data_IF_139435718218
#
_entry.id   IF_139435718218
#
_cell.length_a   1.000
_cell.length_b   1.000
_cell.length_c   1.000
_cell.angle_alpha   90.00
_cell.angle_beta   90.00
_cell.angle_gamma   90.00
#
_symmetry.space_group_name_H-M   'P 1'
#
loop_
_entity.id
_entity.type
_entity.pdbx_description
1 polymer ?
#
# COMPACT_ATOMS: atom_id res chain seq x y z
N UNK A 1 39.18 0.11 28.38
CA UNK A 1 37.98 0.30 29.24
C UNK A 1 36.53 0.91 28.72
N UNK A 2 35.64 0.46 28.34
CA UNK A 2 34.89 1.10 27.54
C UNK A 2 33.25 1.33 28.73
N UNK A 3 32.89 2.27 29.46
CA UNK A 3 31.72 1.80 29.89
C UNK A 3 30.61 1.67 28.83
N UNK A 4 29.63 0.73 29.21
CA UNK A 4 28.34 0.63 28.61
C UNK A 4 28.00 1.56 28.77
N UNK A 5 27.15 2.59 27.93
CA UNK A 5 26.43 4.19 27.86
C UNK A 5 24.82 2.82 28.69
N UNK A 6 24.37 3.32 29.58
CA UNK A 6 22.98 3.14 29.97
C UNK A 6 22.26 3.25 29.13
N UNK A 7 21.32 2.28 28.97
CA UNK A 7 20.22 3.08 27.56
C UNK A 7 20.04 4.03 28.40
N UNK A 8 19.09 5.29 27.59
CA UNK A 8 18.29 6.55 27.91
C UNK A 8 17.39 6.00 28.90
N UNK A 9 16.74 6.58 29.69
CA UNK A 9 16.24 6.31 30.60
C UNK A 9 15.05 6.97 30.12
N UNK A 10 14.07 6.25 29.03
CA UNK A 10 13.10 6.69 28.83
C UNK A 10 12.03 7.24 29.55
N UNK A 11 11.79 8.28 29.80
CA UNK A 11 10.84 9.01 30.27
C UNK A 11 9.34 8.60 30.39
N UNK A 12 8.86 7.56 30.79
CA UNK A 12 7.96 6.80 30.61
C UNK A 12 6.58 7.76 31.27
N UNK A 13 6.11 8.39 30.38
CA UNK A 13 4.82 8.63 30.15
C UNK A 13 3.80 8.28 29.74
N UNK A 14 2.88 7.56 30.63
CA UNK A 14 2.06 6.37 30.14
C UNK A 14 1.16 6.66 29.29
N UNK A 15 1.94 5.65 27.97
CA UNK A 15 1.04 5.99 26.43
C UNK A 15 -0.29 5.87 27.13
N UNK A 16 -1.18 6.65 26.26
CA UNK A 16 -2.38 6.74 25.89
C UNK A 16 -3.25 4.75 26.18
N UNK A 17 -4.84 5.25 27.17
CA UNK A 17 -4.81 3.24 27.18
C UNK A 17 -5.92 3.64 26.42
N UNK A 18 -6.94 2.43 26.19
CA UNK A 18 -8.19 1.97 25.78
C UNK A 18 -9.38 3.44 26.45
N UNK A 19 -9.45 3.00 27.45
CA UNK A 19 -10.64 4.29 28.21
C UNK A 19 -10.34 5.69 27.78
N UNK A 20 -8.93 6.13 27.54
CA UNK A 20 -8.82 7.40 27.13
C UNK A 20 -9.08 8.31 26.54
N UNK A 21 -9.50 9.61 26.24
CA UNK A 21 -9.52 10.76 25.18
C UNK A 21 -8.90 10.59 24.28
N UNK A 22 -7.32 10.88 24.82
CA UNK A 22 -6.18 10.68 23.83
C UNK A 22 -5.89 9.33 23.11
N UNK A 23 -6.44 8.31 23.38
CA UNK A 23 -6.62 6.89 22.67
C UNK A 23 -7.59 7.19 21.48
N UNK A 24 -8.76 7.43 22.08
CA UNK A 24 -9.71 7.72 20.79
C UNK A 24 -9.18 8.70 19.89
N UNK A 25 -8.86 9.84 20.17
CA UNK A 25 -8.28 11.07 19.52
C UNK A 25 -7.30 10.43 18.42
N UNK A 26 -6.06 9.83 18.92
CA UNK A 26 -4.94 8.94 17.79
C UNK A 26 -5.58 7.80 16.82
N UNK A 27 -6.74 7.01 17.62
CA UNK A 27 -6.76 6.26 16.58
C UNK A 27 -7.90 6.85 15.85
N UNK A 28 -8.98 7.33 15.77
CA UNK A 28 -9.76 8.53 15.15
C UNK A 28 -9.06 9.08 13.69
N UNK A 29 -7.78 10.05 14.26
CA UNK A 29 -6.76 10.79 13.63
C UNK A 29 -6.00 9.77 12.47
N UNK A 30 -5.53 8.94 12.81
CA UNK A 30 -5.13 7.71 12.17
C UNK A 30 -5.97 6.63 10.77
N UNK A 31 -6.71 6.43 11.28
CA UNK A 31 -7.78 6.41 10.79
C UNK A 31 -8.36 7.46 9.82
N UNK A 32 -8.36 8.19 9.74
CA UNK A 32 -8.50 9.45 9.09
C UNK A 32 -7.69 9.46 8.00
N UNK A 33 -6.43 9.68 8.42
CA UNK A 33 -5.27 9.93 8.03
C UNK A 33 -5.14 8.56 6.78
N UNK A 34 -5.69 7.73 7.24
CA UNK A 34 -5.23 5.99 6.38
C UNK A 34 -6.49 6.40 5.11
N UNK A 35 -7.56 6.75 5.18
CA UNK A 35 -8.43 7.48 4.53
C UNK A 35 -7.82 8.02 3.30
N UNK A 36 -7.32 9.39 3.49
CA UNK A 36 -6.72 10.15 2.96
C UNK A 36 -5.74 9.83 1.79
N UNK A 37 -4.49 9.59 2.86
CA UNK A 37 -3.90 8.83 1.82
C UNK A 37 -4.12 7.64 0.72
N UNK A 38 -4.53 6.24 1.16
CA UNK A 38 -5.04 5.70 0.17
C UNK A 38 -6.11 6.35 -0.93
N UNK A 39 -7.35 6.95 -0.46
CA UNK A 39 -8.17 7.40 -1.52
C UNK A 39 -7.60 8.33 -2.72
N UNK A 40 -6.28 9.19 -2.26
CA UNK A 40 -5.57 9.64 -3.30
C UNK A 40 -4.53 9.19 -3.98
N UNK A 41 -3.92 8.14 -2.97
CA UNK A 41 -2.82 7.18 -3.45
C UNK A 41 -3.73 6.70 -5.45
N UNK A 42 -4.97 6.15 -5.11
CA UNK A 42 -5.48 5.21 -5.81
C UNK A 42 -7.39 6.15 -6.73
N UNK A 43 -7.02 7.50 -6.50
CA UNK A 43 -8.02 8.05 -7.02
C UNK A 43 -8.06 8.13 -8.72
N UNK A 44 -6.72 7.75 -9.52
CA UNK A 44 -6.87 7.74 -10.86
C UNK A 44 -7.33 6.33 -11.17
N UNK A 45 -7.39 5.16 -10.68
CA UNK A 45 -7.15 3.99 -10.92
C UNK A 45 -8.90 3.51 -11.65
N UNK A 46 -9.80 4.30 -10.99
CA UNK A 46 -11.54 3.70 -11.65
C UNK A 46 -11.24 4.21 -13.01
N UNK A 47 -10.49 5.83 -13.29
CA UNK A 47 -10.62 6.78 -14.47
C UNK A 47 -9.22 6.40 -15.48
N UNK A 48 -8.81 5.33 -15.48
CA UNK A 48 -7.72 4.74 -16.26
C UNK A 48 -8.48 4.28 -18.12
N UNK A 49 -9.73 3.99 -18.22
CA UNK A 49 -10.75 4.11 -19.21
C UNK A 49 -10.47 5.59 -19.77
N UNK A 50 -11.20 6.78 -19.00
CA UNK A 50 -11.37 7.70 -19.52
C UNK A 50 -9.85 9.04 -20.22
N UNK A 51 -8.71 8.37 -19.73
CA UNK A 51 -7.49 9.29 -20.03
C UNK A 51 -7.51 9.45 -21.87
N UNK A 52 -7.24 7.54 -22.09
CA UNK A 52 -7.41 7.69 -23.50
C UNK A 52 -8.12 8.54 -24.51
N UNK A 53 -9.88 8.57 -24.11
CA UNK A 53 -10.50 9.51 -24.70
C UNK A 53 -10.37 10.72 -24.18
N UNK A 54 -10.12 11.49 -23.22
CA UNK A 54 -9.65 12.70 -22.89
C UNK A 54 -8.75 13.16 -23.16
N UNK A 55 -7.22 12.55 -23.36
CA UNK A 55 -6.21 12.80 -23.90
C UNK A 55 -5.02 12.32 -24.88
N UNK A 56 -5.53 11.37 -25.24
CA UNK A 56 -5.40 10.92 -27.03
C UNK A 56 -4.11 9.45 -26.66
N UNK A 57 -4.24 9.19 -25.42
CA UNK A 57 -2.97 8.23 -24.93
C UNK A 57 -3.44 7.28 -25.20
N UNK A 58 -2.46 6.14 -24.99
CA UNK A 58 -2.55 4.94 -24.98
C UNK A 58 -3.08 4.16 -23.61
N UNK A 59 -3.58 2.95 -23.45
CA UNK A 59 -3.95 2.48 -22.18
C UNK A 59 -2.71 2.31 -21.27
N UNK A 60 -1.44 1.67 -21.96
CA UNK A 60 -0.41 1.63 -21.26
C UNK A 60 0.03 3.03 -20.70
N UNK A 61 0.04 3.98 -22.04
CA UNK A 61 0.12 5.58 -20.96
C UNK A 61 -0.87 5.78 -19.92
N UNK A 62 -1.87 5.57 -19.82
CA UNK A 62 -3.21 5.95 -18.86
C UNK A 62 -2.41 5.33 -17.62
N UNK A 63 -2.13 3.79 -17.27
CA UNK A 63 -2.17 3.22 -15.99
C UNK A 63 -0.53 4.05 -15.52
N UNK A 64 0.34 4.92 -16.40
CA UNK A 64 1.44 5.66 -15.50
C UNK A 64 0.65 6.93 -14.64
N UNK A 65 0.05 7.31 -14.60
CA UNK A 65 -0.84 8.14 -13.57
C UNK A 65 -1.36 7.48 -12.39
N UNK A 66 -1.61 6.10 -12.06
CA UNK A 66 -1.49 5.01 -11.01
C UNK A 66 0.01 4.86 -10.65
N UNK A 67 1.32 4.57 -11.68
CA UNK A 67 2.53 3.98 -11.01
C UNK A 67 3.59 5.15 -10.34
N UNK A 68 3.47 6.70 -11.49
CA UNK A 68 3.75 7.35 -10.55
C UNK A 68 3.73 7.79 -9.55
N UNK A 69 2.68 7.23 -9.41
CA UNK A 69 1.93 8.07 -7.46
C UNK A 69 2.82 7.07 -6.71
N UNK A 70 3.02 5.69 -7.29
CA UNK A 70 3.42 4.63 -6.40
C UNK A 70 4.96 4.62 -6.10
N UNK A 71 5.50 5.07 -7.28
CA UNK A 71 6.79 4.67 -7.65
C UNK A 71 7.45 6.33 -6.94
N UNK A 72 6.51 6.86 -6.74
CA UNK A 72 6.78 8.56 -5.72
C UNK A 72 6.97 7.90 -4.78
N UNK A 73 5.90 7.55 -4.31
CA UNK A 73 5.98 6.79 -2.66
C UNK A 73 6.47 6.26 -2.27
N UNK A 74 6.79 5.06 -3.38
CA UNK A 74 7.94 4.09 -2.51
C UNK A 74 9.43 4.48 -2.21
N UNK A 75 9.60 5.61 -3.73
CA UNK A 75 11.27 6.32 -3.26
C UNK A 75 10.93 7.11 -1.86
N UNK A 76 10.35 8.04 -1.90
CA UNK A 76 10.05 9.06 -0.98
C UNK A 76 10.25 8.30 0.64
N UNK A 77 9.64 7.02 1.00
CA UNK A 77 9.57 6.09 1.94
C UNK A 77 11.13 5.70 2.54
N UNK A 78 11.89 5.85 1.88
CA UNK A 78 13.34 5.39 1.78
C UNK A 78 13.94 6.71 3.13
N UNK A 79 13.17 7.96 2.89
CA UNK A 79 13.89 9.21 3.35
C UNK A 79 13.13 9.76 3.94
N UNK A 80 11.53 9.28 3.96
CA UNK A 80 10.46 9.70 5.04
C UNK A 80 10.51 9.27 6.33
N UNK A 81 10.97 8.01 6.68
CA UNK A 81 11.10 7.53 8.03
C UNK A 81 12.45 8.16 8.24
N UNK A 82 13.71 8.18 8.13
CA UNK A 82 14.88 8.75 8.44
C UNK A 82 14.73 10.71 8.81
N UNK A 83 13.98 11.74 7.57
CA UNK A 83 13.16 12.16 7.81
C UNK A 83 12.53 12.72 9.25
N UNK A 84 11.66 11.88 9.73
CA UNK A 84 10.26 11.60 10.61
C UNK A 84 11.68 12.09 12.15
N UNK A 85 12.37 11.26 11.90
CA UNK A 85 13.70 11.13 13.22
C UNK A 85 14.11 12.82 13.64
N UNK A 86 14.24 13.03 13.17
CA UNK A 86 14.59 14.72 13.06
C UNK A 86 13.56 15.89 12.75
N UNK A 87 12.08 15.80 12.07
CA UNK A 87 11.48 16.96 11.85
C UNK A 87 10.28 16.58 12.92
N UNK A 88 10.13 15.47 13.66
CA UNK A 88 8.62 15.06 14.24
C UNK A 88 7.96 14.28 13.48
N UNK A 89 7.22 13.22 14.51
CA UNK A 89 6.45 12.46 13.69
C UNK A 89 5.08 13.08 13.33
N UNK A 90 4.57 14.15 13.88
CA UNK A 90 2.89 14.65 13.89
C UNK A 90 3.24 15.98 12.49
N UNK A 91 4.39 16.57 12.72
CA UNK A 91 4.69 17.23 11.61
C UNK A 91 4.82 17.13 9.93
N UNK A 92 5.46 15.81 9.97
CA UNK A 92 5.53 14.84 8.76
C UNK A 92 4.10 14.41 8.48
N UNK A 93 3.22 13.91 9.42
CA UNK A 93 2.01 13.73 9.20
C UNK A 93 0.72 14.97 8.76
N UNK A 94 1.28 15.90 9.59
CA UNK A 94 0.37 17.00 9.18
C UNK A 94 0.64 17.50 7.52
N UNK A 95 1.80 17.75 7.66
CA UNK A 95 2.56 18.28 6.19
C UNK A 95 2.29 17.53 5.23
N UNK A 96 2.40 16.09 5.28
CA UNK A 96 2.20 15.10 4.39
C UNK A 96 0.31 14.84 3.62
N UNK A 97 -0.82 15.03 4.88
CA UNK A 97 -1.99 15.10 4.42
C UNK A 97 -2.22 16.83 3.36
N UNK A 98 -2.04 17.85 4.51
CA UNK A 98 -1.82 18.63 3.38
C UNK A 98 -1.65 18.64 2.20
N UNK A 99 -0.20 18.46 2.15
CA UNK A 99 0.82 18.85 0.83
C UNK A 99 -0.42 17.97 0.04
N UNK A 100 -0.15 16.62 0.32
CA UNK A 100 -0.82 15.39 -0.44
C UNK A 100 -2.26 15.56 -1.63
N UNK A 101 -3.24 16.36 -0.47
CA UNK A 101 -4.40 17.03 -0.94
C UNK A 101 -4.46 17.83 -1.57
N UNK A 102 -3.62 18.76 -1.40
CA UNK A 102 -3.59 20.59 -2.08
C UNK A 102 -3.06 19.72 -3.53
N UNK A 103 -2.19 18.91 -3.54
CA UNK A 103 -1.62 18.46 -5.27
C UNK A 103 -2.78 17.08 -5.65
N UNK A 104 -3.23 16.75 -4.76
CA UNK A 104 -5.18 16.57 -5.29
C UNK A 104 -5.75 17.27 -5.90
N UNK A 105 -5.91 18.27 -5.48
CA UNK A 105 -6.84 19.38 -5.68
C UNK A 105 -5.95 20.12 -7.47
N UNK A 106 -4.67 20.41 -7.45
CA UNK A 106 -3.61 20.26 -8.64
C UNK A 106 -4.19 19.59 -10.10
N UNK A 107 -4.05 18.31 -9.49
CA UNK A 107 -4.48 17.26 -10.06
C UNK A 107 -5.78 17.15 -10.95
N UNK A 108 -6.84 17.73 -10.24
CA UNK A 108 -8.17 17.61 -10.71
C UNK A 108 -7.92 19.13 -12.05
N UNK A 109 -7.17 20.17 -11.86
CA UNK A 109 -7.12 21.23 -12.64
C UNK A 109 -5.72 20.83 -13.55
N UNK A 110 -5.20 20.01 -14.02
CA UNK A 110 -3.93 19.30 -15.02
C UNK A 110 -4.71 20.06 -15.98
N UNK A 111 -3.93 20.83 -16.91
CA UNK A 111 -4.49 21.04 -18.38
C UNK A 111 -4.20 20.28 -19.14
N UNK A 112 -2.79 19.16 -19.28
CA UNK A 112 -2.81 18.04 -20.15
C UNK A 112 -2.18 16.94 -19.24
N UNK A 113 -1.45 16.18 -20.10
CA UNK A 113 -1.46 14.92 -19.68
C UNK A 113 -0.35 14.93 -19.17
N UNK A 114 0.64 15.56 -19.17
CA UNK A 114 2.66 15.45 -18.72
C UNK A 114 2.42 16.11 -17.84
N UNK A 115 1.60 17.30 -17.27
CA UNK A 115 1.44 17.94 -16.00
C UNK A 115 0.76 16.62 -15.07
N UNK A 116 -0.12 16.21 -15.04
CA UNK A 116 -1.15 15.34 -14.54
C UNK A 116 0.04 14.27 -14.14
N UNK A 117 0.62 13.91 -15.01
CA UNK A 117 2.11 12.99 -14.38
C UNK A 117 2.98 13.29 -13.58
N UNK A 118 3.35 14.96 -13.77
CA UNK A 118 4.00 14.98 -13.09
C UNK A 118 3.68 15.42 -11.50
N UNK A 119 2.31 16.12 -11.32
CA UNK A 119 1.75 15.95 -10.29
C UNK A 119 1.48 14.56 -9.40
N UNK A 120 1.04 13.59 -10.37
CA UNK A 120 0.79 12.52 -9.39
C UNK A 120 1.72 11.95 -9.17
N UNK A 121 3.41 12.00 -9.42
CA UNK A 121 4.44 11.80 -8.89
C UNK A 121 4.73 12.82 -7.79
N UNK A 122 4.51 13.77 -7.47
CA UNK A 122 4.54 14.53 -6.72
C UNK A 122 3.77 14.17 -5.46
N UNK A 123 2.24 14.16 -5.79
CA UNK A 123 1.41 13.30 -4.91
C UNK A 123 1.70 12.33 -4.46
N UNK A 124 2.11 11.26 -4.95
CA UNK A 124 3.03 9.69 -4.46
C UNK A 124 3.81 10.59 -3.46
N UNK A 125 4.98 11.25 -3.80
CA UNK A 125 5.92 11.59 -2.64
C UNK A 125 5.22 12.18 -1.36
N UNK A 126 4.59 13.19 -1.26
CA UNK A 126 3.69 13.81 -0.57
C UNK A 126 2.95 12.73 0.61
N UNK A 127 2.63 11.85 0.22
CA UNK A 127 1.53 10.99 0.48
C UNK A 127 2.40 9.48 1.80
N UNK A 128 4.02 9.86 1.00
CA UNK A 128 4.66 8.84 1.85
C UNK A 128 4.82 9.04 3.34
N UNK A 129 4.29 10.42 3.98
CA UNK A 129 5.06 10.73 5.33
C UNK A 129 4.07 10.19 6.41
N UNK A 130 3.25 9.95 5.94
CA UNK A 130 2.04 8.42 6.84
C UNK A 130 2.60 7.60 7.30
N UNK A 131 2.61 6.93 6.18
CA UNK A 131 3.02 5.20 5.88
C UNK A 131 4.21 5.64 6.58
N UNK A 132 5.29 6.18 6.50
CA UNK A 132 6.76 5.99 7.46
C UNK A 132 6.62 5.99 8.70
N UNK A 133 5.53 7.15 9.21
CA UNK A 133 5.64 7.12 10.37
C UNK A 133 4.25 6.91 11.51
N UNK A 134 3.52 6.16 10.80
CA UNK A 134 2.47 5.93 11.45
C UNK A 134 2.27 4.78 12.73
N UNK A 135 3.48 3.75 12.62
CA UNK A 135 3.51 2.75 13.28
C UNK A 135 4.07 3.52 14.43
N UNK A 136 5.44 4.15 13.93
CA UNK A 136 6.26 4.62 15.17
C UNK A 136 5.51 5.38 16.18
N UNK A 137 4.64 6.40 15.37
CA UNK A 137 3.94 7.17 16.94
C UNK A 137 2.81 6.09 17.09
N UNK A 138 2.32 5.18 16.56
CA UNK A 138 1.69 4.52 17.25
C UNK A 138 2.18 3.86 18.76
N UNK A 139 3.14 3.59 18.45
CA UNK A 139 4.06 2.97 19.38
C UNK A 139 4.80 4.02 20.68
N UNK A 140 4.61 4.97 20.33
CA UNK A 140 5.43 5.90 20.92
C UNK A 140 4.33 6.47 21.98
N UNK A 141 3.07 6.97 21.36
CA UNK A 141 2.33 7.33 22.30
C UNK A 141 0.81 6.73 22.96
N UNK A 142 1.30 4.63 22.30
CA UNK A 142 0.20 4.40 23.29
C UNK A 142 0.37 3.16 23.87
N UNK A 143 -0.90 2.57 25.07
CA UNK A 143 -0.06 1.83 25.77
C UNK A 143 0.17 0.71 24.80
N UNK A 144 1.28 -0.36 25.37
CA UNK A 144 1.72 -1.25 24.38
C UNK A 144 0.52 -2.76 24.49
N UNK A 145 -0.30 -2.95 25.55
CA UNK A 145 -0.95 -3.62 25.34
C UNK A 145 -2.12 -3.36 24.25
N UNK A 146 -2.70 -2.03 23.95
CA UNK A 146 -3.50 -1.30 22.79
C UNK A 146 -2.91 -1.42 21.77
N UNK A 147 -1.56 -1.32 21.37
CA UNK A 147 -0.87 -1.01 20.19
C UNK A 147 -1.47 -1.86 18.89
N UNK A 148 -2.05 -3.26 18.62
CA UNK A 148 -2.43 -4.29 17.94
C UNK A 148 -3.66 -4.18 17.43
N UNK A 149 -4.55 -3.56 18.17
CA UNK A 149 -6.18 -2.91 18.14
C UNK A 149 -5.36 -1.68 17.07
N UNK A 150 -4.85 -0.47 17.69
CA UNK A 150 -4.60 0.67 17.23
C UNK A 150 -4.15 0.39 15.74
N UNK A 151 -3.57 0.01 15.48
CA UNK A 151 -3.08 -0.68 14.41
C UNK A 151 -3.70 -1.24 13.11
N UNK A 152 -4.61 -2.09 13.61
CA UNK A 152 -6.34 -2.43 12.86
C UNK A 152 -6.93 -1.19 12.47
N UNK A 153 -7.45 -0.46 13.21
CA UNK A 153 -8.11 0.78 13.04
C UNK A 153 -7.65 1.20 12.28
N UNK A 154 -5.81 1.88 12.06
CA UNK A 154 -5.23 1.98 11.05
C UNK A 154 -5.35 1.58 9.60
N UNK A 155 -5.01 0.47 9.57
CA UNK A 155 -5.17 -0.92 8.35
C UNK A 155 -6.42 -0.03 8.31
N UNK A 156 -7.42 -0.32 8.55
CA UNK A 156 -9.03 -0.59 8.09
C UNK A 156 -9.34 0.76 7.40
N UNK A 157 -8.83 1.86 8.27
CA UNK A 157 -8.73 3.28 7.50
C UNK A 157 -8.16 3.09 6.35
N UNK A 158 -6.71 2.17 6.37
CA UNK A 158 -6.17 2.37 4.98
C UNK A 158 -7.01 1.48 3.41
N UNK A 159 -7.94 0.46 4.09
CA UNK A 159 -8.69 -0.06 3.30
C UNK A 159 -9.95 0.37 2.84
N UNK A 160 -10.70 0.60 3.56
CA UNK A 160 -11.79 2.13 2.92
C UNK A 160 -11.22 3.51 2.06
N UNK A 161 -10.09 3.90 2.51
CA UNK A 161 -9.64 5.26 1.79
C UNK A 161 -9.07 4.25 0.38
N UNK A 162 -8.67 3.46 0.30
CA UNK A 162 -7.98 2.84 -1.02
C UNK A 162 -9.57 2.78 -1.86
N UNK A 163 -10.87 1.80 -1.17
CA UNK A 163 -12.01 1.46 -1.53
C UNK A 163 -12.49 3.27 -2.23
N UNK A 164 -12.57 4.14 -1.62
CA UNK A 164 -13.23 5.12 -1.06
C UNK A 164 -12.83 5.95 -2.52
N UNK A 165 -11.27 6.19 -2.82
CA UNK A 165 -10.60 6.59 -4.27
C UNK A 165 -11.51 5.99 -5.24
N UNK A 166 -11.69 4.85 -5.33
CA UNK A 166 -12.40 4.13 -6.67
C UNK A 166 -13.63 4.83 -7.11
N UNK A 167 -14.25 3.82 -5.56
CA UNK A 167 -15.80 4.41 -5.74
C UNK A 167 -16.73 5.67 -5.53
N UNK A 168 -16.01 6.30 -5.31
CA UNK A 168 -16.23 8.01 -5.77
C UNK A 168 -15.64 8.85 -6.66
N UNK A 169 -14.52 8.57 -7.60
CA UNK A 169 -14.36 8.76 -8.75
C UNK A 169 -15.08 8.52 -9.75
N UNK A 170 -15.35 6.96 -9.82
CA UNK A 170 -16.09 6.48 -11.15
C UNK A 170 -17.39 6.99 -11.14
N UNK A 171 -18.33 7.34 -10.26
CA UNK A 171 -19.62 7.57 -10.71
C UNK A 171 -19.77 8.92 -10.77
N UNK A 172 -19.00 9.96 -10.45
CA UNK A 172 -19.13 11.25 -10.42
C UNK A 172 -18.08 11.05 -12.18
N UNK A 173 -16.80 10.28 -12.31
CA UNK A 173 -16.93 10.74 -13.63
C UNK A 173 -17.82 10.33 -14.64
N UNK A 174 -18.73 9.54 -14.67
CA UNK A 174 -19.94 9.46 -15.39
C UNK A 174 -20.85 10.52 -15.71
N UNK A 175 -20.72 11.34 -14.41
CA UNK A 175 -22.03 12.50 -14.27
C UNK A 175 -21.21 13.84 -14.77
N UNK A 176 -20.01 13.99 -14.06
CA UNK A 176 -19.70 15.10 -13.81
C UNK A 176 -18.23 15.18 -15.13
N UNK A 177 -17.93 14.14 -15.02
CA UNK A 177 -16.38 13.70 -16.16
C UNK A 177 -15.13 13.88 -14.91
N UNK A 178 -14.31 13.15 -15.66
CA UNK A 178 -12.93 12.81 -14.70
C UNK A 178 -12.09 14.26 -13.08
N UNK A 179 -12.49 15.30 -13.51
CA UNK A 179 -11.54 16.80 -13.31
C UNK A 179 -12.53 16.83 -11.97
N UNK A 180 -14.26 16.47 -11.83
CA UNK A 180 -14.53 16.66 -10.34
C UNK A 180 -14.59 15.18 -10.11
N UNK A 181 -14.65 14.05 -10.43
CA UNK A 181 -14.03 12.85 -9.74
C UNK A 181 -12.61 12.76 -8.91
N UNK A 182 -11.67 13.34 -9.88
CA UNK A 182 -10.28 13.86 -8.89
C UNK A 182 -10.61 15.06 -7.69
N UNK A 183 -11.44 16.15 -7.80
CA UNK A 183 -11.98 17.37 -6.88
C UNK A 183 -12.70 16.26 -6.00
N UNK A 184 -13.53 15.64 -5.93
CA UNK A 184 -14.49 15.10 -4.94
C UNK A 184 -13.07 14.72 -3.95
N UNK A 185 -12.22 14.05 -4.29
CA UNK A 185 -11.23 12.59 -3.79
C UNK A 185 -10.45 13.52 -2.95
N UNK A 186 -10.15 14.58 -3.62
CA UNK A 186 -8.99 15.85 -3.13
C UNK A 186 -9.70 16.77 -1.77
N UNK A 187 -11.31 17.17 -2.19
CA UNK A 187 -11.93 17.35 -1.19
C UNK A 187 -11.85 16.16 0.27
N UNK A 188 -12.18 14.79 -0.02
CA UNK A 188 -11.97 13.88 0.97
C UNK A 188 -11.02 14.17 1.59
N UNK A 189 -9.54 14.02 0.99
CA UNK A 189 -8.80 14.22 1.48
C UNK A 189 -8.09 15.92 2.45
N UNK A 190 -8.40 16.90 2.00
CA UNK A 190 -8.69 17.79 2.69
C UNK A 190 -9.43 18.05 4.22
N UNK A 191 -10.64 17.01 4.07
CA UNK A 191 -11.63 17.26 5.29
C UNK A 191 -11.15 16.14 6.03
N UNK A 192 -10.54 15.13 5.88
CA UNK A 192 -9.23 14.03 6.65
C UNK A 192 -8.29 14.85 6.68
N UNK A 193 -7.24 15.55 6.52
CA UNK A 193 -6.46 16.43 6.70
C UNK A 193 -6.80 17.43 8.05
N UNK A 194 -8.05 17.97 8.07
CA UNK A 194 -8.21 19.05 8.67
C UNK A 194 -8.83 18.39 10.33
N UNK A 195 -9.66 17.04 9.90
CA UNK A 195 -10.05 16.27 11.15
C UNK A 195 -8.97 15.92 11.57
N UNK A 196 -7.52 15.44 10.61
CA UNK A 196 -6.23 14.76 11.39
C UNK A 196 -5.83 16.24 12.39
N UNK A 197 -6.08 17.13 11.65
CA UNK A 197 -4.91 18.24 12.51
C UNK A 197 -5.97 18.52 13.93
N UNK A 198 -6.87 18.56 14.34
CA UNK A 198 -7.91 18.67 15.30
C UNK A 198 -7.79 17.64 16.08
N UNK A 199 -7.67 16.39 15.84
CA UNK A 199 -8.19 15.10 16.90
C UNK A 199 -6.29 14.61 17.15
N UNK A 200 -5.51 14.81 16.58
CA UNK A 200 -4.07 14.14 16.75
C UNK A 200 -3.09 15.22 17.34
N UNK A 201 -2.82 14.08 18.45
CA UNK A 201 -2.16 14.77 19.60
C UNK A 201 -0.91 15.01 18.94
N UNK A 202 -0.21 15.89 20.02
CA UNK A 202 1.45 16.32 19.51
C UNK A 202 2.21 15.30 20.62
N UNK A 203 3.30 14.61 19.57
CA UNK A 203 3.95 13.12 19.72
C UNK A 203 4.79 13.95 21.56
N UNK A 204 4.51 13.34 22.54
CA UNK A 204 5.35 13.42 23.36
C UNK A 204 6.11 12.72 24.01
N UNK A 205 6.00 11.20 23.90
CA UNK A 205 7.69 10.76 23.65
C UNK A 205 8.25 10.48 22.47
N UNK A 206 8.16 11.27 21.70
CA UNK A 206 9.31 11.33 20.73
C UNK A 206 10.50 12.48 20.98
N UNK A 207 11.66 11.33 20.86
CA UNK A 207 12.99 12.06 21.34
C UNK A 207 14.11 11.61 19.33
N UNK A 208 14.25 12.63 19.27
CA UNK A 208 14.70 12.87 18.41
C UNK A 208 16.14 12.15 18.21
N UNK A 209 16.43 11.20 17.27
CA UNK A 209 17.79 10.94 17.00
C UNK A 209 18.33 11.31 15.68
N UNK A 210 19.53 11.43 15.81
CA UNK A 210 20.36 12.02 14.16
C UNK A 210 20.76 10.96 13.31
N UNK A 211 20.01 11.43 12.35
CA UNK A 211 20.23 9.86 10.97
C UNK A 211 21.14 10.20 10.65
N UNK A 212 22.35 9.06 11.30
CA UNK A 212 23.13 8.75 10.19
C UNK A 212 23.54 8.07 9.06
N UNK A 213 23.71 9.10 7.67
CA UNK A 213 23.36 8.23 6.52
C UNK A 213 24.06 6.82 5.96
N UNK A 214 25.48 6.78 6.75
CA UNK A 214 26.50 6.11 6.74
C UNK A 214 26.06 4.55 7.32
N UNK A 215 24.99 4.80 8.19
CA UNK A 215 25.14 3.72 9.07
C UNK A 215 23.22 3.08 8.43
N UNK A 216 22.29 4.01 7.97
CA UNK A 216 21.44 3.58 7.63
C UNK A 216 21.71 2.81 6.19
N UNK A 217 22.80 3.20 5.38
CA UNK A 217 23.05 2.20 4.25
C UNK A 217 23.92 0.99 4.84
N UNK A 218 24.57 1.01 5.26
CA UNK A 218 25.28 -0.09 5.95
C UNK A 218 24.25 -1.26 6.67
N UNK A 219 23.26 -1.09 6.89
CA UNK A 219 21.85 -1.47 7.45
C UNK A 219 21.10 -2.02 6.40
N UNK A 220 21.06 -1.50 5.53
CA UNK A 220 20.58 -1.33 4.49
C UNK A 220 21.16 -2.51 3.05
N UNK A 221 22.38 -2.14 3.31
CA UNK A 221 23.64 -3.38 2.32
C UNK A 221 23.32 -4.72 3.28
N UNK A 222 23.24 -4.70 4.69
CA UNK A 222 23.28 -6.03 5.47
C UNK A 222 21.77 -6.70 5.09
N UNK A 223 20.82 -6.07 5.29
CA UNK A 223 19.00 -6.24 4.72
C UNK A 223 19.35 -6.78 3.42
N UNK A 224 19.96 -6.65 2.02
CA UNK A 224 20.34 -6.97 0.70
C UNK A 224 20.98 -8.09 0.51
N UNK A 225 22.26 -8.46 1.90
CA UNK A 225 22.79 -9.10 1.63
C UNK A 225 22.42 -10.65 2.50
N UNK A 226 20.90 -10.71 2.72
CA UNK A 226 20.38 -11.59 3.07
C UNK A 226 19.15 -12.16 2.06
N UNK A 227 19.94 -13.50 1.64
CA UNK A 227 19.20 -13.99 0.23
C UNK A 227 17.38 -14.03 0.77
N UNK A 228 17.30 -14.66 1.45
CA UNK A 228 15.96 -14.76 2.75
C UNK A 228 15.39 -13.23 2.57
N UNK A 229 15.30 -12.40 2.86
CA UNK A 229 14.87 -11.33 2.67
C UNK A 229 15.00 -10.37 0.74
N UNK A 230 16.01 -10.87 0.46
CA UNK A 230 15.62 -10.47 -1.06
C UNK A 230 14.60 -10.97 -1.35
N UNK A 231 14.36 -12.45 -1.20
CA UNK A 231 13.33 -13.41 -1.42
C UNK A 231 12.04 -12.88 -1.20
N UNK A 232 12.13 -12.25 0.00
CA UNK A 232 10.84 -11.67 1.08
C UNK A 232 10.17 -10.62 0.01
N UNK A 233 11.38 -9.88 0.03
CA UNK A 233 11.03 -8.64 -1.15
C UNK A 233 10.48 -8.48 -2.59
N UNK A 234 10.89 -9.68 -3.29
CA UNK A 234 10.38 -9.97 -4.71
C UNK A 234 8.94 -10.63 -4.18
N UNK A 235 8.88 -11.18 -3.02
CA UNK A 235 7.41 -12.13 -2.97
C UNK A 235 6.78 -10.48 -2.96
N UNK A 236 6.56 -9.68 -2.43
CA UNK A 236 6.11 -8.67 -2.10
C UNK A 236 5.77 -7.87 -3.11
N UNK A 237 7.18 -7.46 -3.85
CA UNK A 237 6.84 -6.62 -5.21
C UNK A 237 6.35 -7.40 -6.43
N UNK A 238 6.59 -8.90 -6.56
CA UNK A 238 5.55 -9.58 -7.71
C UNK A 238 4.24 -10.08 -7.25
N UNK A 239 3.74 -9.85 -6.12
CA UNK A 239 2.36 -10.06 -5.17
C UNK A 239 1.65 -8.87 -5.98
N UNK A 240 1.96 -7.97 -5.33
CA UNK A 240 1.15 -6.41 -5.24
C UNK A 240 1.17 -6.12 -7.10
N UNK A 241 2.32 -6.72 -7.53
CA UNK A 241 2.65 -6.51 -9.23
C UNK A 241 1.49 -6.94 -9.60
N UNK A 242 0.99 -8.29 -9.90
CA UNK A 242 0.12 -9.24 -10.17
C UNK A 242 -1.27 -8.46 -9.85
N UNK A 243 -1.68 -8.14 -8.15
CA UNK A 243 -2.58 -7.73 -7.62
C UNK A 243 -2.74 -5.88 -9.08
N UNK A 244 -2.02 -4.94 -8.57
CA UNK A 244 -2.56 -3.70 -9.29
C UNK A 244 -2.04 -3.83 -10.69
N UNK A 245 -1.55 -5.02 -11.22
CA UNK A 245 -1.80 -5.37 -12.95
C UNK A 245 -3.49 -5.93 -13.32
N UNK A 246 -4.13 -6.49 -12.48
CA UNK A 246 -5.14 -7.19 -12.94
C UNK A 246 -6.49 -5.94 -12.73
N UNK A 247 -5.88 -5.47 -11.63
CA UNK A 247 -6.88 -3.91 -11.21
C UNK A 247 -6.74 -2.87 -12.34
N UNK A 248 -5.83 -2.23 -12.45
CA UNK A 248 -5.45 -1.42 -13.58
C UNK A 248 -6.32 -2.02 -14.64
N UNK A 249 -6.09 -2.98 -15.33
CA UNK A 249 -6.58 -3.76 -16.45
C UNK A 249 -8.23 -3.48 -16.10
N UNK A 250 -8.33 -4.19 -14.90
CA UNK A 250 -10.29 -4.56 -15.04
C UNK A 250 -11.07 -3.44 -15.49
N UNK A 251 -10.34 -1.80 -15.65
CA UNK A 251 -11.67 -1.09 -15.56
C UNK A 251 -11.50 -1.04 -17.15
N UNK A 252 -10.70 -1.14 -17.96
CA UNK A 252 -10.42 -1.42 -19.92
C UNK A 252 -11.74 -2.73 -20.04
N UNK A 253 -12.01 -3.38 -19.73
CA UNK A 253 -12.40 -4.91 -19.50
C UNK A 253 -13.64 -4.62 -19.27
N UNK A 254 -14.22 -4.06 -18.62
CA UNK A 254 -15.17 -3.76 -17.62
C UNK A 254 -16.43 -2.65 -18.64
N UNK A 255 -15.51 -1.84 -19.15
CA UNK A 255 -15.88 -0.32 -20.00
C UNK A 255 -16.16 -1.15 -21.26
N UNK A 256 -15.40 -1.94 -21.98
CA UNK A 256 -15.60 -2.67 -23.34
C UNK A 256 -16.57 -3.48 -23.73
N UNK A 257 -16.64 -4.15 -25.05
CA UNK A 257 -17.38 -5.27 -24.70
C UNK A 257 -17.01 -6.44 -24.32
N UNK A 258 -17.60 -7.54 -23.78
CA UNK A 258 -19.24 -7.56 -23.85
C UNK A 258 -19.87 -6.86 -22.74
N UNK A 259 -19.43 -6.09 -21.90
CA UNK A 259 -20.19 -5.10 -20.41
C UNK A 259 -20.45 -4.41 -21.19
N UNK A 260 -19.57 -3.32 -21.26
CA UNK A 260 -20.33 -1.75 -21.68
C UNK A 260 -20.38 -1.27 -20.11
N UNK A 261 -19.89 -1.02 -19.16
CA UNK A 261 -20.18 -1.09 -17.75
C UNK A 261 -19.57 0.86 -17.80
N UNK A 262 -20.38 1.96 -16.94
CA UNK A 262 -19.67 2.90 -16.95
C UNK A 262 -18.84 2.90 -16.31
N UNK A 263 -17.98 3.60 -16.07
CA UNK A 263 -16.99 3.89 -14.69
C UNK A 263 -17.11 3.53 -13.40
N UNK A 264 -18.70 3.87 -12.84
CA UNK A 264 -18.90 3.81 -11.53
C UNK A 264 -19.60 2.59 -11.57
N UNK A 265 -20.45 1.83 -13.02
CA UNK A 265 -20.87 0.80 -12.41
C UNK A 265 -19.40 -0.53 -12.03
N UNK A 266 -18.16 -0.15 -13.30
CA UNK A 266 -16.90 -0.87 -13.27
C UNK A 266 -16.45 -0.68 -11.78
N UNK A 267 -16.53 0.62 -11.09
CA UNK A 267 -15.97 0.80 -9.71
C UNK A 267 -16.00 -0.45 -8.72
N UNK A 268 -18.04 -0.51 -8.88
CA UNK A 268 -18.31 -1.44 -7.72
C UNK A 268 -17.21 -3.01 -7.35
N UNK A 269 -16.81 -2.89 -8.61
CA UNK A 269 -15.88 -4.37 -8.18
C UNK A 269 -14.93 -4.43 -7.06
N UNK A 270 -14.38 -3.03 -6.44
CA UNK A 270 -13.39 -2.95 -5.43
C UNK A 270 -14.35 -3.26 -4.21
N UNK A 271 -15.71 -3.53 -4.29
CA UNK A 271 -15.97 -3.88 -2.83
C UNK A 271 -15.80 -4.94 -2.45
N UNK A 272 -15.13 -5.87 -3.64
CA UNK A 272 -14.19 -7.32 -2.86
C UNK A 272 -13.24 -7.24 -1.82
N UNK A 273 -12.27 -5.70 -2.09
CA UNK A 273 -11.48 -5.53 -1.09
C UNK A 273 -11.54 -6.37 0.43
N UNK A 274 -12.81 -5.92 1.26
CA UNK A 274 -12.79 -6.26 2.39
C UNK A 274 -12.74 -7.74 2.68
N UNK A 275 -13.20 -8.64 1.17
CA UNK A 275 -12.41 -10.03 1.46
C UNK A 275 -11.05 -10.04 1.77
N UNK A 276 -10.26 -9.49 1.59
CA UNK A 276 -9.03 -9.18 1.79
C UNK A 276 -8.66 -9.03 3.46
N UNK A 277 -9.13 -8.54 3.82
CA UNK A 277 -8.85 -8.16 5.15
C UNK A 277 -8.95 -9.68 5.82
N UNK A 278 -10.54 -10.09 5.83
CA UNK A 278 -10.56 -11.57 6.17
C UNK A 278 -9.68 -12.47 5.76
N UNK A 279 -9.30 -12.72 4.73
CA UNK A 279 -8.40 -13.86 4.16
C UNK A 279 -6.43 -13.35 4.42
N UNK A 280 -6.60 -11.76 4.85
CA UNK A 280 -5.42 -11.59 5.63
C UNK A 280 -5.53 -12.16 7.29
N UNK A 281 -6.74 -11.93 7.95
CA UNK A 281 -6.41 -12.36 9.28
C UNK A 281 -6.63 -14.16 9.35
N UNK A 282 -7.12 -14.65 8.39
CA UNK A 282 -7.10 -16.01 8.48
C UNK A 282 -6.08 -16.39 7.97
N UNK A 283 -5.08 -16.01 7.33
CA UNK A 283 -3.58 -16.51 6.91
C UNK A 283 -2.79 -16.13 8.16
N UNK A 284 -2.80 -14.88 8.86
CA UNK A 284 -2.54 -15.09 10.15
C UNK A 284 -2.47 -15.92 11.19
N UNK A 285 -3.51 -16.28 11.21
CA UNK A 285 -3.84 -17.48 12.07
C UNK A 285 -3.51 -19.04 11.75
N UNK A 286 -3.66 -19.51 10.14
CA UNK A 286 -2.96 -20.46 9.60
C UNK A 286 -1.83 -20.14 9.61
N UNK A 287 -0.87 -19.29 9.76
CA UNK A 287 0.29 -19.12 9.66
C UNK A 287 0.92 -19.78 10.76
N UNK A 288 0.27 -18.87 12.21
CA UNK A 288 0.68 -19.64 13.36
C UNK A 288 0.92 -21.12 14.23
N UNK A 289 -0.47 -21.35 13.11
CA UNK A 289 -0.74 -23.11 13.56
C UNK A 289 -0.20 -23.82 12.41
N UNK A 290 0.30 -23.67 11.10
CA UNK A 290 1.19 -24.21 9.96
C UNK A 290 2.32 -24.06 9.73
N UNK A 291 2.71 -22.92 9.84
CA UNK A 291 3.60 -22.20 9.12
C UNK A 291 3.89 -21.03 8.47
N UNK A 292 4.52 -20.21 8.37
CA UNK A 292 4.55 -18.66 7.13
C UNK A 292 4.75 -19.35 5.78
N UNK A 293 5.62 -20.77 6.07
CA UNK A 293 6.40 -21.12 5.21
C UNK A 293 5.43 -21.78 4.43
N UNK A 294 4.18 -22.48 4.70
CA UNK A 294 3.24 -23.16 4.36
C UNK A 294 2.38 -22.43 3.37
N UNK A 295 1.88 -21.34 4.63
CA UNK A 295 0.54 -20.47 3.98
C UNK A 295 0.90 -19.30 2.47
N UNK A 296 2.36 -18.98 2.73
CA UNK A 296 2.59 -18.06 1.62
C UNK A 296 2.58 -18.92 0.16
N UNK A 297 2.67 -19.90 -0.45
CA UNK A 297 2.87 -20.53 -1.59
C UNK A 297 1.33 -21.14 -2.01
N UNK A 298 0.38 -21.45 -0.57
CA UNK A 298 -1.00 -21.77 -0.58
C UNK A 298 -1.46 -20.15 -1.04
N UNK A 299 -1.13 -19.40 -0.20
CA UNK A 299 -2.18 -17.60 -1.04
C UNK A 299 -1.83 -17.24 -2.49
N UNK A 300 -0.84 -17.72 -2.98
CA UNK A 300 -0.51 -17.33 -4.44
C UNK A 300 -1.11 -18.40 -5.00
N UNK A 301 -1.25 -19.87 -4.86
CA UNK A 301 -2.29 -20.55 -5.86
C UNK A 301 -4.06 -20.38 -5.82
N UNK A 302 -4.08 -20.03 -4.29
CA UNK A 302 -5.49 -19.10 -4.44
C UNK A 302 -5.89 -17.96 -4.76
N UNK A 303 -4.81 -17.37 -5.03
CA UNK A 303 -4.68 -15.88 -5.68
C UNK A 303 -4.75 -15.88 -7.36
N UNK A 304 -3.50 -17.09 -7.84
CA UNK A 304 -3.59 -17.86 -9.15
C UNK A 304 -5.40 -18.60 -10.05
N UNK A 305 -5.38 -19.25 -9.10
CA UNK A 305 -7.00 -19.89 -9.05
C UNK A 305 -8.19 -18.63 -9.24
N UNK A 306 -8.43 -17.72 -8.38
CA UNK A 306 -8.94 -16.60 -8.56
C UNK A 306 -8.61 -16.13 -9.97
N UNK A 307 -7.56 -15.67 -10.49
CA UNK A 307 -6.99 -14.49 -11.22
C UNK A 307 -7.89 -15.65 -12.52
N UNK A 308 -7.44 -16.58 -12.73
CA UNK A 308 -7.99 -17.94 -13.83
C UNK A 308 -9.22 -17.68 -13.78
N UNK A 309 -10.14 -17.81 -13.00
CA UNK A 309 -11.84 -17.93 -12.87
C UNK A 309 -11.79 -16.46 -13.86
N UNK A 310 -11.23 -15.17 -13.89
CA UNK A 310 -11.71 -14.14 -14.19
C UNK A 310 -12.08 -14.35 -15.70
N UNK A 311 -11.08 -15.49 -16.30
CA UNK A 311 -11.04 -15.75 -17.72
C UNK A 311 -12.35 -15.93 -18.45
N UNK A 312 -13.45 -16.41 -17.39
CA UNK A 312 -14.57 -16.57 -17.86
C UNK A 312 -15.53 -15.54 -18.10
N UNK A 313 -16.42 -15.23 -19.07
CA UNK A 313 -16.93 -14.22 -19.46
C UNK A 313 -18.10 -13.40 -19.03
N UNK A 314 -18.38 -14.22 -17.66
CA UNK A 314 -19.63 -13.90 -17.02
C UNK A 314 -19.34 -13.18 -15.62
N UNK A 315 -20.04 -11.88 -15.46
CA UNK A 315 -19.66 -10.59 -14.69
C UNK A 315 -19.96 -11.57 -13.00
N UNK A 316 -20.39 -12.31 -12.66
CA UNK A 316 -20.55 -12.78 -11.00
C UNK A 316 -19.49 -13.69 -11.41
N UNK A 317 -19.22 -14.64 -12.15
CA UNK A 317 -17.59 -14.98 -11.71
C UNK A 317 -16.49 -14.36 -12.38
N UNK A 318 -16.47 -13.01 -12.53
CA UNK A 318 -15.53 -12.49 -12.61
C UNK A 318 -14.69 -11.69 -11.27
N UNK A 319 -16.08 -11.59 -10.78
CA UNK A 319 -16.37 -10.83 -9.41
C UNK A 319 -15.75 -11.66 -8.10
N UNK A 320 -16.39 -13.11 -8.33
CA UNK A 320 -15.84 -13.91 -7.35
C UNK A 320 -14.64 -14.41 -7.61
N UNK A 321 -13.77 -14.30 -8.89
CA UNK A 321 -12.17 -14.46 -8.98
C UNK A 321 -11.75 -13.65 -8.21
N UNK A 322 -12.18 -12.31 -8.55
CA UNK A 322 -11.22 -11.10 -8.00
C UNK A 322 -11.62 -11.30 -6.18
N UNK A 323 -12.74 -11.63 -5.78
CA UNK A 323 -12.91 -12.07 -4.54
C UNK A 323 -11.75 -12.98 -4.06
N UNK A 324 -11.56 -14.30 -4.32
CA UNK A 324 -10.76 -15.46 -4.67
C UNK A 324 -9.20 -15.00 -4.29
N UNK A 325 -9.13 -14.32 -5.71
CA UNK A 325 -7.87 -13.46 -6.11
C UNK A 325 -6.95 -12.65 -5.10
N UNK A 326 -8.08 -11.58 -4.47
CA UNK A 326 -8.13 -10.40 -3.26
C UNK A 326 -7.66 -11.19 -2.37
N UNK A 327 -8.41 -12.39 -1.75
CA UNK A 327 -8.16 -12.96 -0.57
C UNK A 327 -6.58 -13.34 -0.29
N UNK A 328 -6.45 -14.37 -1.62
CA UNK A 328 -5.16 -15.00 -2.00
C UNK A 328 -3.82 -14.03 -1.73
N UNK A 329 -4.13 -12.80 -2.27
CA UNK A 329 -3.16 -11.67 -2.64
C UNK A 329 -2.69 -11.30 -0.77
N UNK A 330 -3.65 -10.63 -0.27
CA UNK A 330 -3.79 -10.35 1.27
C UNK A 330 -3.46 -11.39 1.98
N UNK A 331 -3.88 -12.79 1.88
CA UNK A 331 -2.94 -13.80 2.57
C UNK A 331 -1.52 -14.07 2.56
N UNK A 332 -0.57 -13.72 1.16
CA UNK A 332 0.77 -13.54 0.40
C UNK A 332 1.58 -12.44 1.24
N UNK A 333 0.62 -11.02 0.96
CA UNK A 333 1.29 -9.97 1.85
C UNK A 333 1.44 -10.14 3.51
N UNK A 334 -0.03 -10.08 3.79
CA UNK A 334 0.36 -10.52 5.49
C UNK A 334 1.07 -10.85 6.14
N UNK A 335 1.46 -12.23 5.77
CA UNK A 335 2.42 -13.06 6.34
C UNK A 335 3.66 -12.68 5.52
N UNK A 336 3.92 -12.33 4.19
CA UNK A 336 5.10 -12.10 3.93
C UNK A 336 5.68 -10.92 4.73
N UNK A 337 5.21 -9.56 4.60
CA UNK A 337 4.89 -8.22 5.92
C UNK A 337 5.41 -8.27 6.81
N UNK A 338 4.77 -9.43 7.86
CA UNK A 338 4.63 -9.76 9.12
C UNK A 338 5.95 -11.03 9.39
N UNK A 339 6.83 -11.40 8.50
CA UNK A 339 8.05 -12.39 8.14
C UNK A 339 9.31 -11.29 8.29
N UNK A 340 9.16 -10.42 7.12
CA UNK A 340 10.59 -9.77 7.14
C UNK A 340 11.18 -9.00 8.49
N UNK A 341 10.13 -8.47 9.52
CA UNK A 341 10.82 -7.69 10.50
C UNK A 341 11.19 -9.23 11.54
N UNK A 342 11.05 -10.49 11.47
CA UNK A 342 11.02 -11.75 12.48
C UNK A 342 12.36 -12.03 11.54
N UNK A 343 12.85 -12.45 10.42
CA UNK A 343 14.15 -12.74 9.73
C UNK A 343 15.01 -11.37 10.16
N UNK A 344 14.84 -10.34 9.74
CA UNK A 344 15.73 -9.32 10.36
C UNK A 344 16.18 -9.28 11.22
N UNK A 345 15.42 -9.48 12.07
CA UNK A 345 15.48 -8.99 13.41
C UNK A 345 16.96 -10.60 14.11
N UNK A 346 16.34 -11.59 13.61
CA UNK A 346 17.44 -13.09 13.54
C UNK A 346 18.59 -12.97 13.05
N UNK A 347 18.48 -11.88 11.98
CA UNK A 347 19.78 -11.97 11.06
C UNK A 347 20.58 -10.73 11.61
N UNK A 348 20.74 -9.92 12.81
CA UNK A 348 21.31 -8.74 13.18
C UNK A 348 21.23 -7.45 12.26
N UNK A 349 19.54 -7.60 11.64
CA UNK A 349 19.83 -6.37 11.04
C UNK A 349 18.43 -6.04 11.33
N UNK A 350 18.06 -4.12 11.52
CA UNK A 350 17.40 -3.66 12.15
C UNK A 350 15.55 -3.33 11.09
N UNK A 351 14.92 -4.32 12.37
CA UNK A 351 13.37 -4.57 11.51
C UNK A 351 12.59 -3.51 10.66
N UNK A 352 12.70 -2.07 11.24
CA UNK A 352 12.17 -1.30 10.71
C UNK A 352 13.22 -0.68 9.38
N UNK A 353 14.33 -0.92 9.21
CA UNK A 353 15.00 -0.83 7.96
C UNK A 353 14.54 -1.97 6.95
N UNK A 354 14.56 -3.14 7.52
CA UNK A 354 14.00 -4.59 6.45
C UNK A 354 12.27 -4.21 6.07
N UNK A 355 11.62 -3.55 6.96
CA UNK A 355 10.50 -3.36 6.86
C UNK A 355 10.06 -2.04 5.13
N UNK A 356 11.28 -1.12 5.33
CA UNK A 356 11.36 0.22 4.78
C UNK A 356 11.35 -0.29 3.34
N UNK A 357 12.75 -0.98 3.48
CA UNK A 357 13.21 -2.06 2.07
C UNK A 357 11.86 -3.16 1.65
N UNK A 358 11.31 -3.67 2.26
CA UNK A 358 10.18 -4.54 1.86
C UNK A 358 9.02 -3.56 1.22
N UNK A 359 8.64 -2.24 2.30
CA UNK A 359 7.47 -1.29 0.81
C UNK A 359 8.06 -0.64 0.32
N UNK A 360 9.29 -0.25 -0.24
CA UNK A 360 10.01 0.64 -1.07
C UNK A 360 10.02 -1.12 -2.77
N UNK A 361 10.21 -2.12 -2.43
CA UNK A 361 10.13 -3.39 -3.65
C UNK A 361 8.71 -3.42 -3.37
N UNK A 362 7.60 -3.58 -2.81
CA UNK A 362 6.36 -3.37 -2.75
C UNK A 362 6.09 -2.43 -3.80
N UNK A 363 6.27 -1.25 -3.72
CA UNK A 363 5.78 0.11 -3.92
C UNK A 363 6.07 0.26 -6.04
N UNK A 364 7.93 -0.30 -5.79
CA UNK A 364 8.19 -0.02 -7.17
C UNK A 364 7.80 -1.66 -8.12
N UNK A 365 7.49 -2.93 -7.29
CA UNK A 365 6.37 -4.20 -8.06
C UNK A 365 5.20 -3.51 -8.49
N UNK A 366 4.67 -2.45 -7.47
CA UNK A 366 2.85 -2.30 -7.92
C UNK A 366 3.19 -1.20 -9.36
N UNK A 367 4.61 -0.11 -8.88
CA UNK A 367 4.48 1.29 -10.38
C UNK A 367 5.26 0.27 -11.84
N UNK A 368 5.95 -0.58 -11.42
CA UNK A 368 6.56 -1.53 -12.84
C UNK A 368 5.31 -2.51 -13.43
N UNK A 369 5.25 -3.30 -13.05
CA UNK A 369 4.16 -4.36 -12.96
C UNK A 369 2.85 -3.76 -13.36
N UNK A 370 2.25 -2.66 -12.55
CA UNK A 370 1.32 -1.88 -12.82
C UNK A 370 1.28 -1.09 -14.07
N UNK A 371 2.22 -0.26 -14.50
CA UNK A 371 2.57 -0.24 -16.06
C UNK A 371 2.24 -0.71 -16.79
N UNK A 372 3.20 -2.15 -16.49
CA UNK A 372 3.48 -3.21 -17.67
C UNK A 372 1.98 -3.62 -18.53
N UNK A 373 0.46 -3.63 -17.07
CA UNK A 373 -0.37 -4.39 -17.52
C UNK A 373 -1.41 -3.40 -18.54
N UNK A 374 -1.18 -2.15 -19.16
CA UNK A 374 -1.59 -1.42 -19.84
C UNK A 374 -1.76 -2.21 -21.03
N UNK A 375 0.43 -1.99 -20.98
CA UNK A 375 1.07 -2.87 -22.50
C UNK A 375 0.55 -4.24 -22.60
N UNK A 376 0.01 -5.46 -21.41
CA UNK A 376 -0.42 -6.48 -21.99
C UNK A 376 -1.91 -6.25 -22.39
N UNK A 377 -2.68 -5.46 -22.26
CA UNK A 377 -4.14 -5.10 -21.78
C UNK A 377 -4.45 -4.71 -23.56
N UNK A 378 -2.68 -3.96 -24.35
CA UNK A 378 -3.28 -3.34 -25.45
C UNK A 378 -2.77 -4.73 -26.25
N UNK A 379 -1.72 -5.64 -26.31
CA UNK A 379 -1.00 -6.77 -26.83
C UNK A 379 -1.64 -8.09 -26.94
N UNK A 380 -2.74 -8.40 -25.79
CA UNK A 380 -3.50 -9.22 -25.52
C UNK A 380 -4.78 -9.50 -24.78
N UNK A 381 -5.35 -8.23 -25.00
CA UNK A 381 -6.58 -7.77 -24.05
C UNK A 381 -6.15 -8.81 -22.57
N UNK A 382 -7.42 -9.25 -22.13
CA UNK A 382 -7.52 -9.61 -20.51
C UNK A 382 -6.67 -11.05 -20.40
N UNK A 383 -6.43 -11.81 -21.58
CA UNK A 383 -5.73 -12.72 -21.27
C UNK A 383 -4.12 -12.26 -21.38
N UNK A 384 -3.47 -11.37 -21.87
CA UNK A 384 -2.55 -10.60 -21.86
C UNK A 384 -2.43 -10.30 -20.20
N UNK A 385 -3.12 -9.42 -19.66
CA UNK A 385 -2.87 -9.34 -18.43
C UNK A 385 -2.98 -10.70 -17.59
N UNK A 386 -3.45 -11.57 -17.48
CA UNK A 386 -4.12 -12.91 -16.94
C UNK A 386 -2.79 -13.45 -16.85
N UNK A 387 -1.98 -13.38 -18.11
CA UNK A 387 -0.58 -14.00 -18.49
C UNK A 387 0.23 -13.45 -17.70
N UNK A 388 0.55 -12.13 -17.66
CA UNK A 388 1.65 -10.96 -17.07
C UNK A 388 1.35 -11.55 -15.48
N UNK A 389 0.06 -11.12 -14.75
CA UNK A 389 -0.03 -11.22 -13.43
C UNK A 389 -0.33 -12.73 -12.72
N UNK A 390 -0.54 -13.76 -13.84
CA UNK A 390 0.01 -15.29 -13.97
C UNK A 390 1.34 -15.46 -13.65
N UNK A 391 2.38 -15.08 -14.26
CA UNK A 391 3.55 -15.01 -14.58
C UNK A 391 4.29 -14.73 -12.81
N UNK A 392 3.63 -13.38 -12.56
CA UNK A 392 3.95 -13.02 -11.33
C UNK A 392 3.74 -13.96 -10.05
N UNK A 393 2.24 -14.17 -10.17
CA UNK A 393 2.30 -15.24 -8.72
C UNK A 393 2.25 -16.49 -8.95
N UNK A 394 3.34 -17.33 -10.00
CA UNK A 394 4.37 -18.10 -10.17
C UNK A 394 5.15 -18.18 -9.67
N UNK A 395 5.74 -17.05 -10.10
CA UNK A 395 7.49 -16.31 -9.48
C UNK A 395 7.26 -16.19 -7.81
N UNK A 396 5.99 -15.83 -7.47
CA UNK A 396 5.71 -15.41 -5.89
C UNK A 396 5.58 -16.63 -5.26
N UNK A 397 4.95 -18.26 -5.91
CA UNK A 397 4.34 -19.33 -5.31
C UNK A 397 5.97 -19.95 -5.03
N UNK A 398 6.93 -19.72 -6.27
CA UNK A 398 8.23 -20.44 -6.63
C UNK A 398 9.36 -19.48 -5.22
N UNK A 399 9.67 -18.38 -5.54
CA UNK A 399 10.18 -17.98 -4.07
C UNK A 399 10.16 -18.28 -3.10
N UNK A 400 8.42 -18.55 -2.54
CA UNK A 400 8.00 -18.93 -1.51
C UNK A 400 8.20 -20.18 -0.80
N UNK A 401 8.10 -21.35 -1.89
CA UNK A 401 8.32 -22.40 -1.95
C UNK A 401 9.97 -22.83 -2.21
N UNK A 402 10.86 -22.12 -2.40
CA UNK A 402 12.49 -21.84 -2.28
C UNK A 402 12.86 -21.58 -0.66
N UNK A 403 11.78 -20.51 -0.41
CA UNK A 403 11.85 -20.12 1.26
C UNK A 403 11.95 -20.98 2.27
N UNK A 404 10.78 -22.37 1.69
CA UNK A 404 10.94 -23.27 2.96
C UNK A 404 12.27 -24.41 3.32
N UNK A 405 13.15 -24.26 2.03
CA UNK A 405 14.23 -24.82 2.21
C UNK A 405 15.45 -23.71 2.86
N UNK A 406 15.06 -22.38 2.85
CA UNK A 406 15.90 -21.48 3.25
C UNK A 406 16.17 -21.75 5.25
N UNK A 407 17.25 -21.85 6.17
CA UNK A 407 17.45 -22.41 6.85
C UNK A 407 16.85 -21.07 8.24
N UNK A 408 16.37 -21.56 9.57
CA UNK A 408 15.56 -20.32 9.72
C UNK A 408 17.14 -20.00 10.72
N UNK A 409 17.36 -18.84 10.78
CA UNK A 409 19.01 -18.27 11.63
C UNK A 409 17.73 -18.20 13.53
N UNK A 410 19.27 -18.72 13.45
CA UNK A 410 19.31 -18.71 15.05
C UNK A 410 18.71 -17.67 16.21
N UNK A 411 17.95 -17.41 16.94
CA UNK A 411 17.57 -16.36 17.76
C UNK A 411 18.96 -16.30 18.59
N UNK A 412 19.14 -14.64 18.29
CA UNK A 412 20.79 -14.44 18.82
C UNK A 412 20.26 -13.58 20.22
#
# INVERSE_FOLDING_TARGET
MVLPLAPPVLAQHGGHDLGDRGYRRVIGALFAAGVSTFALLYSTQALLPEFPHTFGVSAAQSTLSVSLTTIGLGVALLVAGPLSEVAGRTRLIHFSLAASALVGVACALAPSWHVLLILRLLQGVTLAGLPAVATAYLREELHPGTHARAAGVYIGGTAIGGMTGRLVTGPIADVAGWRWGLAAIAGVGLVCALVVRLLLPPSRNFVAVPAHSRALLAMAARALGDPALVALYAVGACSIGAFVAVFNALGFRLTTAPFHLGLGAAGLVFLVYPVGTVGSMMAGRLADRFSRRAVVPFGALIALAGLLLTLIGSLPVIVLGLAVLTAGFFAVHGVASGWVPTRAHAGGVAAGQAASLYLFAYYLGSSVFGSLSGQAWSLGAWPGVVALAGGLFAVTGLLALWLRHTPPLPLR
#
